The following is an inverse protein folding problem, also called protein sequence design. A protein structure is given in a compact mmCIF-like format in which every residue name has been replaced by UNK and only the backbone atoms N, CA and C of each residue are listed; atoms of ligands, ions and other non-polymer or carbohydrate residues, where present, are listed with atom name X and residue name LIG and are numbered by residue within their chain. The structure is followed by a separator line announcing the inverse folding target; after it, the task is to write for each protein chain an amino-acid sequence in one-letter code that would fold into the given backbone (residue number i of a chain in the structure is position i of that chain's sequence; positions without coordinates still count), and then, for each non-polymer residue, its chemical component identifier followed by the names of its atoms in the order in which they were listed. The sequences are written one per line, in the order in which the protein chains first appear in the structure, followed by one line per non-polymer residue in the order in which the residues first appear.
data_IF_610929330591
#
_entry.id   IF_610929330591
#
_cell.length_a   1.000
_cell.length_b   1.000
_cell.length_c   1.000
_cell.angle_alpha   90.00
_cell.angle_beta   90.00
_cell.angle_gamma   90.00
#
_symmetry.space_group_name_H-M   'P 1'
#
loop_
_entity.id
_entity.type
_entity.pdbx_description
1 polymer ?
#
# COMPACT_ATOMS: atom_id res chain seq x y z
N UNK A 1 -14.60 17.33 9.26
CA UNK A 1 -15.68 15.99 10.24
C UNK A 1 -14.76 16.16 11.16
N UNK A 2 -15.91 15.88 12.24
CA UNK A 2 -15.10 15.79 13.94
C UNK A 2 -15.70 14.73 14.59
N UNK A 3 -15.30 13.24 14.63
CA UNK A 3 -15.50 12.29 15.76
C UNK A 3 -14.72 11.62 16.75
N UNK A 4 -15.22 11.09 17.40
CA UNK A 4 -14.39 10.16 18.70
C UNK A 4 -14.87 9.13 18.56
N UNK A 5 -13.70 7.91 18.76
CA UNK A 5 -13.97 6.55 18.52
C UNK A 5 -13.76 5.90 20.04
N UNK A 6 -14.35 5.24 20.48
CA UNK A 6 -14.56 5.09 22.03
C UNK A 6 -14.15 3.90 22.53
N UNK A 7 -14.14 3.20 23.37
CA UNK A 7 -13.68 1.71 23.95
C UNK A 7 -12.65 0.92 22.94
N UNK A 8 -12.13 1.28 22.23
CA UNK A 8 -11.43 0.85 21.23
C UNK A 8 -9.92 0.22 21.84
N UNK A 9 -9.52 -1.23 21.46
CA UNK A 9 -8.12 -0.79 22.02
C UNK A 9 -7.04 -0.13 20.71
N UNK A 10 -6.07 0.80 20.91
CA UNK A 10 -5.61 1.41 20.21
C UNK A 10 -4.09 0.92 19.94
N UNK A 11 -3.48 1.27 18.89
CA UNK A 11 -2.16 0.50 18.58
C UNK A 11 -1.15 1.74 18.40
N UNK A 12 -0.48 2.36 19.25
CA UNK A 12 0.30 3.98 19.70
C UNK A 12 1.85 3.40 19.84
N UNK A 13 2.42 4.51 19.12
CA UNK A 13 4.29 4.56 19.16
C UNK A 13 4.70 3.91 20.56
N UNK A 14 3.41 4.59 21.79
CA UNK A 14 3.82 4.03 23.39
C UNK A 14 3.33 2.78 24.00
N UNK A 15 2.58 2.43 23.07
CA UNK A 15 1.31 0.56 23.48
C UNK A 15 0.49 0.73 23.20
N UNK A 16 -0.50 0.17 23.79
CA UNK A 16 -1.77 -0.15 23.30
C UNK A 16 -2.70 1.14 24.48
N UNK A 17 -3.50 1.77 23.44
CA UNK A 17 -3.92 3.34 24.21
C UNK A 17 -5.90 2.24 24.50
N UNK A 18 -6.35 2.50 25.71
CA UNK A 18 -7.82 2.73 25.59
C UNK A 18 -8.22 3.79 25.98
N UNK A 19 -7.39 4.48 25.36
CA UNK A 19 -8.29 6.36 25.78
C UNK A 19 -9.63 6.52 24.54
N UNK A 20 -10.51 7.18 24.77
CA UNK A 20 -11.11 7.58 23.33
C UNK A 20 -9.94 8.68 22.73
N UNK A 21 -10.22 8.29 20.82
CA UNK A 21 -9.31 8.70 20.23
C UNK A 21 -10.16 10.10 19.30
N UNK A 22 -10.14 11.23 19.46
CA UNK A 22 -10.70 12.09 18.77
C UNK A 22 -10.42 12.55 17.60
N UNK A 23 -10.52 12.79 16.49
CA UNK A 23 -10.52 12.80 15.46
C UNK A 23 -11.35 14.33 15.01
N UNK A 24 -10.18 15.41 14.51
CA UNK A 24 -10.85 16.68 13.79
C UNK A 24 -10.26 16.81 12.91
N UNK A 25 -10.72 17.67 11.17
CA UNK A 25 -10.24 17.82 10.26
C UNK A 25 -9.37 16.98 9.85
N UNK A 26 -9.62 15.59 9.73
CA UNK A 26 -8.84 14.24 9.27
C UNK A 26 -7.94 14.40 10.37
N UNK A 27 -6.99 14.79 11.25
CA UNK A 27 -5.95 14.40 12.32
C UNK A 27 -6.20 13.96 13.94
N UNK A 28 -5.29 13.08 14.27
CA UNK A 28 -5.69 12.72 15.28
C UNK A 28 -5.37 14.14 16.51
N UNK A 29 -6.63 14.38 17.04
CA UNK A 29 -6.28 15.34 18.02
C UNK A 29 -6.97 15.69 19.35
N UNK A 30 -5.82 15.23 20.45
CA UNK A 30 -6.58 15.03 21.79
C UNK A 30 -6.20 15.89 22.96
N UNK A 31 -5.98 17.30 21.61
CA UNK A 31 -6.15 18.77 22.98
C UNK A 31 -7.70 19.44 23.01
N UNK A 32 -8.39 18.62 22.39
CA UNK A 32 -10.15 19.18 22.52
C UNK A 32 -10.81 17.92 23.05
N UNK A 33 -11.95 18.49 23.85
CA UNK A 33 -12.92 18.21 24.65
C UNK A 33 -13.97 17.16 23.14
N UNK A 34 -13.92 15.93 23.09
CA UNK A 34 -14.51 15.13 22.66
C UNK A 34 -15.96 15.75 21.60
N UNK A 35 -15.97 16.05 20.39
CA UNK A 35 -17.36 16.51 20.02
C UNK A 35 -17.74 16.01 18.77
N UNK A 36 -18.78 16.13 18.25
CA UNK A 36 -19.47 15.66 17.21
C UNK A 36 -19.90 14.12 17.28
N UNK A 37 -19.46 13.56 15.98
CA UNK A 37 -20.24 11.76 16.11
C UNK A 37 -19.26 11.15 16.80
N UNK A 38 -20.17 10.01 17.50
CA UNK A 38 -19.08 9.05 18.79
C UNK A 38 -19.24 7.31 18.02
N UNK A 39 -18.36 6.87 17.73
CA UNK A 39 -18.59 5.56 17.77
C UNK A 39 -17.85 4.60 18.52
N UNK A 40 -18.78 3.59 18.99
CA UNK A 40 -18.42 2.48 19.99
C UNK A 40 -17.99 1.32 19.45
N UNK A 41 -16.83 1.18 19.72
CA UNK A 41 -15.46 0.08 19.07
C UNK A 41 -15.32 -0.79 20.31
N UNK A 42 -15.98 -1.33 21.33
CA UNK A 42 -15.58 -2.36 21.88
C UNK A 42 -15.18 -3.45 21.24
N UNK A 43 -14.64 -4.51 21.62
CA UNK A 43 -14.01 -5.42 20.99
C UNK A 43 -13.35 -5.28 19.62
N UNK A 44 -12.69 -4.48 19.14
CA UNK A 44 -11.61 -3.65 18.12
C UNK A 44 -10.71 -3.19 18.43
N UNK A 45 -9.77 -3.22 17.61
CA UNK A 45 -8.61 -2.97 17.56
C UNK A 45 -7.85 -2.31 16.63
N UNK A 46 -7.38 -1.31 16.84
CA UNK A 46 -7.70 0.34 15.51
C UNK A 46 -5.90 0.15 15.51
N UNK A 47 -5.40 -0.06 14.04
CA UNK A 47 -4.11 0.35 14.23
C UNK A 47 -3.72 1.50 13.05
N UNK A 48 -3.07 1.74 12.64
CA UNK A 48 -2.17 2.95 11.84
C UNK A 48 -2.82 2.27 10.40
N UNK A 49 -3.10 3.29 9.43
CA UNK A 49 -3.21 2.53 8.11
C UNK A 49 -2.15 2.25 7.20
N UNK A 50 -2.04 1.14 6.43
CA UNK A 50 -0.79 0.55 6.01
C UNK A 50 -0.07 1.64 5.29
N UNK A 51 0.75 1.61 4.88
CA UNK A 51 2.17 1.91 4.14
C UNK A 51 2.58 0.94 2.70
N UNK A 52 2.23 0.95 1.69
CA UNK A 52 3.33 -0.20 0.87
C UNK A 52 3.84 0.88 0.40
N UNK A 53 5.07 0.63 0.51
CA UNK A 53 6.52 1.14 0.43
C UNK A 53 6.91 1.04 -1.42
N UNK A 54 6.31 0.00 -2.11
CA UNK A 54 7.20 0.05 -3.51
C UNK A 54 5.81 -0.88 -3.97
N UNK A 55 5.37 0.42 -5.09
CA UNK A 55 4.00 -0.35 -5.58
C UNK A 55 4.15 0.19 -7.35
N UNK A 56 3.35 -0.55 -8.46
CA UNK A 56 3.52 0.08 -9.99
C UNK A 56 1.79 0.02 -9.85
N UNK A 57 1.15 0.90 -9.70
CA UNK A 57 -0.39 1.39 -9.75
C UNK A 57 -0.98 0.54 -11.07
N UNK A 58 -0.38 0.99 -12.23
CA UNK A 58 -1.03 1.15 -13.38
C UNK A 58 -0.62 -0.25 -14.02
N UNK A 59 -0.07 -1.56 -13.31
CA UNK A 59 0.21 -3.14 -13.97
C UNK A 59 -0.89 -3.93 -13.47
N UNK A 60 -1.62 -3.39 -11.88
CA UNK A 60 -2.23 -4.52 -11.60
C UNK A 60 -3.19 -5.42 -12.29
N UNK A 61 -3.89 -4.70 -13.48
CA UNK A 61 -4.99 -5.87 -14.00
C UNK A 61 -4.12 -6.03 -15.32
N UNK A 62 -3.13 -5.97 -15.39
CA UNK A 62 -2.10 -7.04 -16.69
C UNK A 62 -1.75 -8.00 -15.97
N UNK A 63 -1.95 -9.00 -16.66
CA UNK A 63 -2.09 -10.96 -16.48
C UNK A 63 -0.03 -11.14 -16.60
N UNK A 64 -0.15 -11.66 -15.71
CA UNK A 64 1.51 -11.69 -14.94
C UNK A 64 2.07 -13.32 -16.46
N UNK A 65 3.44 -13.00 -16.55
CA UNK A 65 4.26 -13.47 -17.45
C UNK A 65 4.54 -14.63 -16.36
N UNK A 66 3.60 -16.07 -17.16
CA UNK A 66 4.09 -17.35 -16.73
C UNK A 66 5.45 -18.20 -16.89
N UNK A 67 6.20 -17.92 -16.61
CA UNK A 67 7.77 -18.36 -16.80
C UNK A 67 7.79 -19.62 -15.98
N UNK A 68 8.59 -20.83 -16.57
CA UNK A 68 8.53 -22.37 -16.13
C UNK A 68 9.87 -22.38 -15.14
N UNK A 69 10.42 -21.02 -15.32
CA UNK A 69 12.12 -21.33 -14.48
C UNK A 69 12.13 -19.88 -14.05
N UNK A 70 12.78 -19.78 -13.08
CA UNK A 70 13.34 -18.33 -12.49
C UNK A 70 14.02 -17.64 -13.38
N UNK A 71 14.26 -16.61 -13.38
CA UNK A 71 14.92 -15.45 -14.01
C UNK A 71 16.04 -15.38 -13.26
N UNK A 72 17.19 -14.87 -14.16
CA UNK A 72 18.71 -14.74 -13.37
C UNK A 72 18.54 -13.01 -13.07
N UNK A 73 17.71 -12.32 -13.21
CA UNK A 73 17.82 -10.96 -13.27
C UNK A 73 16.70 -10.36 -13.89
N UNK A 74 16.23 -9.06 -13.07
CA UNK A 74 14.78 -8.47 -13.62
C UNK A 74 15.09 -7.78 -14.96
N UNK A 75 16.31 -8.00 -15.54
CA UNK A 75 16.31 -7.32 -16.88
C UNK A 75 15.97 -8.36 -17.81
N UNK A 76 16.31 -9.35 -17.42
CA UNK A 76 16.36 -10.99 -18.18
C UNK A 76 14.21 -10.90 -18.03
N UNK A 77 14.02 -10.57 -16.85
CA UNK A 77 12.11 -11.22 -16.74
C UNK A 77 11.71 -9.70 -17.46
N UNK A 78 12.24 -8.46 -18.27
CA UNK A 78 12.07 -7.44 -19.05
C UNK A 78 11.69 -7.43 -20.14
N UNK A 79 12.85 -8.02 -20.86
CA UNK A 79 13.09 -8.56 -22.06
C UNK A 79 12.17 -9.86 -22.57
N UNK A 80 11.53 -10.68 -21.69
CA UNK A 80 10.61 -11.72 -21.64
C UNK A 80 9.63 -11.02 -21.98
N UNK A 81 9.19 -10.38 -20.65
CA UNK A 81 8.05 -9.59 -20.77
C UNK A 81 7.34 -8.75 -22.06
N UNK A 82 8.72 -8.37 -22.50
CA UNK A 82 8.27 -7.37 -23.71
C UNK A 82 7.91 -8.33 -25.02
N UNK A 83 8.01 -9.64 -25.19
CA UNK A 83 7.82 -10.27 -25.96
C UNK A 83 6.35 -10.62 -25.43
N UNK A 84 5.85 -11.08 -24.29
CA UNK A 84 4.58 -10.89 -23.87
C UNK A 84 3.30 -10.01 -23.86
N UNK A 85 3.74 -8.44 -24.54
CA UNK A 85 2.78 -7.65 -25.04
C UNK A 85 2.37 -8.54 -26.32
N UNK A 86 2.70 -9.35 -27.03
CA UNK A 86 2.10 -9.44 -28.04
C UNK A 86 0.83 -10.95 -27.89
N UNK A 87 0.58 -11.03 -26.15
CA UNK A 87 -0.07 -11.74 -25.82
C UNK A 87 -1.80 -11.14 -25.80
N UNK A 88 -2.70 -11.42 -26.37
CA UNK A 88 -4.11 -10.99 -26.57
C UNK A 88 -4.81 -9.97 -25.15
N UNK A 89 -4.72 -11.10 -23.70
CA UNK A 89 -5.07 -11.19 -22.86
C UNK A 89 -4.20 -9.34 -22.43
N UNK A 90 -3.12 -9.81 -22.28
CA UNK A 90 -2.08 -8.49 -22.13
C UNK A 90 -2.45 -6.94 -23.18
N UNK A 91 -2.72 -7.26 -24.33
CA UNK A 91 -2.88 -5.65 -24.95
C UNK A 91 -4.48 -5.50 -24.83
N UNK A 92 -5.38 -6.39 -24.18
CA UNK A 92 -6.91 -6.11 -23.53
C UNK A 92 -6.34 -5.28 -22.42
N UNK A 93 -5.56 -5.73 -21.50
CA UNK A 93 -4.85 -4.66 -20.15
C UNK A 93 -4.79 -3.63 -20.46
N UNK A 94 -4.04 -3.25 -21.14
CA UNK A 94 -3.33 -2.02 -21.50
C UNK A 94 -4.12 -1.43 -22.12
N UNK A 95 -5.28 -2.10 -23.33
CA UNK A 95 -6.42 -1.01 -24.35
C UNK A 95 -7.05 -0.31 -22.06
N UNK A 96 -7.27 -1.00 -21.52
CA UNK A 96 -8.17 0.09 -20.53
C UNK A 96 -7.36 1.51 -20.29
N UNK A 97 -8.05 2.08 -20.12
CA UNK A 97 -7.32 3.79 -19.58
C UNK A 97 -6.57 3.73 -18.77
N UNK A 98 -5.05 4.26 -18.78
CA UNK A 98 -4.10 4.28 -17.57
C UNK A 98 -4.91 5.15 -16.41
N UNK A 99 -5.56 5.68 -16.76
CA UNK A 99 -6.26 6.46 -15.65
C UNK A 99 -6.78 5.32 -14.71
N UNK A 100 -7.73 4.73 -15.29
CA UNK A 100 -8.51 3.73 -14.79
C UNK A 100 -7.39 2.50 -13.65
N UNK A 101 -6.37 2.25 -14.85
CA UNK A 101 -5.97 1.37 -14.48
C UNK A 101 -5.01 1.92 -13.09
N UNK A 102 -4.58 3.03 -13.20
CA UNK A 102 -4.31 3.85 -11.67
C UNK A 102 -5.03 3.63 -10.60
N UNK A 103 -6.03 3.65 -10.78
CA UNK A 103 -7.22 3.72 -9.82
C UNK A 103 -7.62 2.89 -9.17
N UNK A 104 -7.86 1.84 -10.16
CA UNK A 104 -7.36 0.12 -10.19
C UNK A 104 -6.38 -0.22 -8.63
N UNK A 105 -5.32 0.20 -9.49
CA UNK A 105 -4.24 -0.21 -8.21
C UNK A 105 -4.32 0.34 -7.10
N UNK A 106 -4.27 1.69 -6.63
CA UNK A 106 -4.91 2.28 -5.98
C UNK A 106 -6.45 1.83 -4.72
N UNK A 107 -7.02 1.63 -5.65
CA UNK A 107 -8.45 0.67 -4.85
C UNK A 107 -7.92 -0.62 -4.26
N UNK A 108 -7.12 -1.49 -5.24
CA UNK A 108 -6.62 -3.06 -4.74
C UNK A 108 -5.64 -2.96 -3.09
N UNK A 109 -4.90 -1.49 -3.37
CA UNK A 109 -4.10 -1.11 -1.76
C UNK A 109 -5.15 -0.54 -0.81
N UNK A 110 -6.51 0.49 -0.81
CA UNK A 110 -7.08 0.28 -0.34
C UNK A 110 -8.28 -0.29 0.40
N UNK A 111 -8.90 -1.74 0.36
CA UNK A 111 -9.37 -2.74 0.08
C UNK A 111 -8.85 -3.82 1.30
N UNK A 112 -7.14 -3.49 0.83
CA UNK A 112 -6.17 -4.55 1.95
C UNK A 112 -5.88 -3.38 2.99
N UNK A 113 -6.41 -2.61 3.33
CA UNK A 113 -5.80 -1.32 4.69
C UNK A 113 -4.95 -0.64 4.54
N UNK A 114 -4.37 -0.62 3.11
CA UNK A 114 -3.02 0.75 2.37
C UNK A 114 -4.18 2.01 2.21
N UNK A 115 -3.55 2.95 2.99
CA UNK A 115 -4.13 4.25 3.17
C UNK A 115 -2.88 4.73 2.03
N UNK A 116 -1.67 4.76 2.53
CA UNK A 116 -0.92 5.07 1.60
C UNK A 116 0.47 4.78 0.68
N UNK A 117 0.66 4.92 -0.11
CA UNK A 117 1.40 4.07 -1.27
C UNK A 117 2.76 4.81 -1.89
N UNK A 118 3.69 4.11 -1.98
CA UNK A 118 4.75 4.75 -3.03
C UNK A 118 4.71 4.26 -4.35
N UNK A 119 4.72 4.84 -4.89
CA UNK A 119 3.91 4.58 -6.49
C UNK A 119 5.65 5.07 -7.21
N UNK A 120 6.27 4.06 -7.57
CA UNK A 120 7.07 4.07 -8.60
C UNK A 120 7.36 3.64 -10.17
N UNK A 121 6.86 5.06 -10.32
CA UNK A 121 6.46 5.06 -12.22
C UNK A 121 6.63 6.69 -12.41
N UNK A 122 6.66 7.08 -13.62
CA UNK A 122 6.36 8.41 -13.78
C UNK A 122 5.22 8.94 -13.53
N UNK A 123 5.11 9.90 -12.71
CA UNK A 123 3.92 10.83 -12.15
C UNK A 123 3.05 10.83 -13.85
N UNK A 124 1.42 10.62 -13.01
CA UNK A 124 0.50 10.73 -14.31
C UNK A 124 -0.64 11.65 -13.44
N UNK A 125 -1.47 12.49 -14.44
CA UNK A 125 -2.07 13.72 -13.56
C UNK A 125 -3.38 12.86 -12.87
N UNK A 126 -3.52 11.84 -13.18
CA UNK A 126 -4.87 11.06 -12.55
C UNK A 126 -4.12 11.05 -10.92
N UNK A 127 -3.54 10.96 -10.74
CA UNK A 127 -3.18 10.60 -9.18
C UNK A 127 -3.08 11.94 -8.85
N UNK A 128 -3.24 13.22 -8.94
CA UNK A 128 -3.87 14.35 -8.19
C UNK A 128 -5.16 14.97 -7.95
N UNK A 129 -5.66 13.40 -8.46
CA UNK A 129 -7.26 13.68 -8.15
C UNK A 129 -7.96 13.32 -6.81
N UNK A 130 -8.93 14.49 -6.21
CA UNK A 130 -8.88 14.50 -4.87
C UNK A 130 -9.25 13.38 -4.34
N UNK A 131 -10.12 12.61 -5.14
CA UNK A 131 -11.23 11.75 -4.82
C UNK A 131 -10.14 10.34 -4.74
N UNK A 132 -8.63 9.97 -5.21
CA UNK A 132 -7.76 9.32 -5.53
C UNK A 132 -8.03 8.53 -4.23
N UNK A 133 -8.22 6.72 -4.45
CA UNK A 133 -8.32 6.33 -3.47
C UNK A 133 -7.40 5.70 -2.22
N UNK A 134 -6.04 6.01 -2.42
CA UNK A 134 -5.23 6.33 -1.04
C UNK A 134 -4.17 7.27 -1.16
N UNK A 135 -3.77 7.59 -0.66
CA UNK A 135 -2.59 8.94 -0.32
C UNK A 135 -1.43 8.37 -1.20
N UNK A 136 -0.68 9.10 -1.85
CA UNK A 136 0.43 9.11 -2.30
C UNK A 136 1.53 9.21 -1.75
N UNK A 137 3.09 8.64 -1.95
CA UNK A 137 4.18 9.41 -1.75
C UNK A 137 4.54 10.91 -2.82
N UNK A 138 5.20 11.64 -1.87
CA UNK A 138 5.07 13.09 -3.22
C UNK A 138 6.32 13.66 -3.20
N UNK A 139 6.77 14.10 -2.07
CA UNK A 139 8.27 14.32 -1.99
C UNK A 139 9.41 13.26 -2.12
N UNK A 140 9.80 13.12 -3.52
CA UNK A 140 10.86 11.53 -3.50
C UNK A 140 11.30 11.95 -4.60
N UNK A 141 12.60 11.21 -4.88
CA UNK A 141 12.79 11.61 -6.00
C UNK A 141 13.51 9.78 -6.19
N UNK A 142 13.44 9.21 -7.53
CA UNK A 142 13.35 8.13 -8.20
C UNK A 142 14.36 7.70 -9.57
N UNK A 143 15.16 6.61 -9.65
CA UNK A 143 15.57 6.25 -11.00
C UNK A 143 14.55 4.36 -11.07
N UNK A 144 14.61 3.99 -12.00
CA UNK A 144 14.43 3.13 -12.41
C UNK A 144 15.04 1.59 -12.06
N UNK A 145 16.29 1.43 -12.94
CA UNK A 145 17.21 0.81 -12.19
C UNK A 145 18.55 0.95 -12.52
N UNK A 146 19.80 1.04 -12.47
CA UNK A 146 21.24 1.17 -12.97
C UNK A 146 21.14 0.32 -14.32
N UNK A 147 20.88 -1.13 -14.44
CA UNK A 147 20.91 -1.19 -15.84
C UNK A 147 20.01 -0.92 -16.91
N UNK A 148 19.00 -0.33 -16.67
CA UNK A 148 18.31 -0.02 -17.38
C UNK A 148 17.74 1.45 -17.92
N UNK A 149 18.86 2.46 -18.14
CA UNK A 149 18.42 3.73 -18.26
C UNK A 149 17.41 4.61 -18.46
N UNK A 150 16.93 3.54 -19.86
CA UNK A 150 15.98 4.23 -20.90
C UNK A 150 14.52 4.41 -20.40
N UNK A 151 14.14 3.94 -19.06
CA UNK A 151 12.80 4.24 -18.19
C UNK A 151 13.68 5.33 -16.96
N UNK A 152 12.39 6.37 -16.69
CA UNK A 152 12.48 7.12 -16.02
C UNK A 152 13.86 7.92 -15.82
N UNK A 153 13.89 9.00 -15.03
CA UNK A 153 15.31 9.62 -14.73
C UNK A 153 16.54 9.37 -14.64
N UNK A 154 17.31 9.75 -14.93
CA UNK A 154 18.88 8.88 -14.78
C UNK A 154 19.75 8.90 -13.28
N UNK A 155 19.86 8.07 -13.57
CA UNK A 155 20.28 7.75 -11.94
C UNK A 155 20.80 8.63 -11.45
N UNK A 156 22.28 9.42 -11.26
CA UNK A 156 23.06 10.22 -11.00
C UNK A 156 22.24 11.46 -10.78
N UNK A 157 21.07 11.88 -12.22
CA UNK A 157 20.82 13.80 -12.06
C UNK A 157 19.82 13.39 -10.85
N UNK A 158 18.54 12.50 -10.59
CA UNK A 158 17.79 12.03 -10.30
C UNK A 158 17.86 12.05 -8.58
N UNK A 159 19.40 11.43 -8.54
CA UNK A 159 20.17 11.53 -7.05
C UNK A 159 20.29 12.88 -6.38
N UNK A 160 20.83 13.80 -7.43
CA UNK A 160 21.68 14.67 -7.13
C UNK A 160 20.35 16.08 -7.02
N UNK A 161 19.42 15.58 -7.80
CA UNK A 161 18.07 16.72 -7.79
C UNK A 161 17.65 16.55 -6.55
N UNK A 162 17.27 15.30 -5.54
CA UNK A 162 16.85 15.04 -4.65
C UNK A 162 16.71 15.42 -3.37
N UNK A 163 16.64 16.50 -2.61
CA UNK A 163 16.80 16.88 -1.17
C UNK A 163 17.00 15.84 -0.39
N UNK A 164 17.88 15.60 0.69
CA UNK A 164 18.64 15.31 1.21
C UNK A 164 17.54 14.88 2.58
N UNK A 165 16.44 15.65 2.96
CA UNK A 165 15.16 14.84 3.66
C UNK A 165 13.90 14.39 2.64
N UNK A 166 14.51 14.29 1.70
CA UNK A 166 13.34 13.18 0.50
C UNK A 166 13.64 11.95 0.58
N UNK A 167 13.49 10.88 0.53
CA UNK A 167 13.66 9.69 -0.55
C UNK A 167 13.93 9.37 -1.42
N UNK A 168 15.08 8.82 -1.79
CA UNK A 168 15.66 8.82 -3.33
C UNK A 168 15.34 6.91 -3.49
N UNK A 169 14.37 6.23 -4.58
CA UNK A 169 14.21 5.11 -4.42
C UNK A 169 14.64 4.58 -5.94
N UNK A 170 15.40 3.38 -5.96
CA UNK A 170 15.75 2.34 -7.22
C UNK A 170 15.64 1.09 -7.26
N UNK A 171 15.13 0.29 -8.16
CA UNK A 171 15.44 -0.78 -8.09
C UNK A 171 16.89 -0.92 -7.85
N UNK A 172 17.21 -2.66 -7.63
CA UNK A 172 18.79 -2.55 -6.76
C UNK A 172 18.47 -3.93 -6.37
N UNK A 173 19.93 -4.90 -7.26
CA UNK A 173 20.02 -6.08 -7.26
C UNK A 173 18.88 -7.38 -7.26
N UNK A 174 17.91 -6.87 -8.03
CA UNK A 174 17.40 -7.65 -8.36
C UNK A 174 17.75 -9.04 -8.94
N UNK A 175 17.84 -9.94 -8.74
CA UNK A 175 18.87 -11.15 -9.69
C UNK A 175 19.69 -11.67 -8.43
N UNK A 176 19.69 -12.95 -9.00
CA UNK A 176 21.06 -13.67 -8.56
C UNK A 176 22.40 -13.94 -9.40
N UNK A 177 22.20 -13.36 -10.09
CA UNK A 177 23.89 -13.34 -10.94
C UNK A 177 24.72 -12.30 -10.46
N UNK A 178 25.82 -12.20 -11.42
CA UNK A 178 26.30 -11.10 -11.50
C UNK A 178 26.60 -10.00 -11.62
N UNK A 179 25.22 -9.78 -12.39
CA UNK A 179 24.45 -8.45 -12.86
C UNK A 179 24.35 -8.00 -11.96
N UNK A 180 23.25 -8.41 -10.90
CA UNK A 180 22.85 -7.89 -9.82
C UNK A 180 23.48 -7.90 -8.72
N UNK A 181 24.46 -8.78 -8.09
CA UNK A 181 25.40 -8.56 -7.95
C UNK A 181 26.48 -7.11 -7.28
N UNK A 182 26.56 -6.88 -8.73
CA UNK A 182 27.37 -5.83 -8.98
C UNK A 182 26.67 -4.17 -8.88
N UNK A 183 25.45 -4.17 -8.56
CA UNK A 183 24.87 -2.77 -8.72
C UNK A 183 24.53 -2.45 -7.71
N UNK A 184 24.93 -3.11 -6.29
CA UNK A 184 25.46 -1.75 -5.26
C UNK A 184 27.18 -1.62 -5.33
N UNK A 185 27.68 -1.78 -5.58
CA UNK A 185 29.12 -1.56 -5.94
C UNK A 185 29.15 0.09 -6.93
N UNK A 186 28.53 -0.31 -8.13
CA UNK A 186 28.49 0.67 -9.19
C UNK A 186 27.25 1.68 -8.61
N UNK A 187 26.39 1.76 -7.86
CA UNK A 187 25.46 2.65 -7.55
C UNK A 187 26.40 3.42 -6.15
N UNK A 188 27.39 2.77 -5.20
CA UNK A 188 28.44 3.25 -4.74
C UNK A 188 29.22 4.60 -5.29
N UNK A 189 30.01 3.98 -6.24
CA UNK A 189 30.73 4.41 -6.98
C UNK A 189 29.97 5.78 -7.88
N UNK A 190 28.76 5.62 -7.75
CA UNK A 190 28.35 6.69 -9.00
C UNK A 190 27.98 8.12 -7.47
N UNK A 191 28.52 7.27 -6.70
CA UNK A 191 27.70 8.59 -5.13
C UNK A 191 26.31 8.58 -4.97
N UNK A 192 25.64 7.71 -5.45
CA UNK A 192 23.88 8.04 -5.35
C UNK A 192 23.81 6.76 -4.15
N UNK A 193 24.57 6.20 -2.82
CA UNK A 193 24.39 5.66 -2.43
C UNK A 193 24.71 6.49 -0.74
N UNK A 194 23.67 6.58 0.04
CA UNK A 194 23.36 7.70 1.12
C UNK A 194 22.12 7.19 2.12
N UNK A 195 22.20 8.22 3.20
CA UNK A 195 21.15 8.12 4.21
C UNK A 195 19.55 8.36 3.72
N UNK A 196 19.32 8.64 2.72
CA UNK A 196 18.07 8.42 2.06
C UNK A 196 17.92 7.53 0.72
N UNK A 197 18.67 6.68 0.56
CA UNK A 197 18.69 6.11 -0.73
C UNK A 197 17.58 4.82 -0.26
N UNK A 198 16.78 4.59 -0.99
CA UNK A 198 15.43 2.68 -0.76
C UNK A 198 15.91 2.23 -1.71
N UNK A 199 16.10 1.35 -1.47
CA UNK A 199 16.86 0.49 -2.93
C UNK A 199 15.85 -0.75 -2.54
N UNK A 200 15.25 -0.96 -3.86
CA UNK A 200 14.08 -1.90 -3.83
C UNK A 200 14.42 -3.63 -4.14
N UNK A 201 13.71 -4.41 -3.91
CA UNK A 201 14.40 -5.66 -3.69
C UNK A 201 15.47 -6.22 -2.93
N UNK A 202 16.64 -5.94 -3.44
CA UNK A 202 17.97 -6.15 -2.89
C UNK A 202 18.25 -7.92 -2.59
N UNK A 203 17.34 -8.67 -3.32
CA UNK A 203 18.03 -9.65 -4.24
C UNK A 203 19.60 -10.53 -3.97
N UNK A 204 20.23 -9.80 -4.57
CA UNK A 204 21.48 -9.97 -4.90
C UNK A 204 22.23 -9.67 -4.01
N UNK A 205 21.83 -8.84 -2.85
CA UNK A 205 22.79 -7.94 -1.93
C UNK A 205 23.44 -9.48 -0.61
N UNK A 206 24.89 -9.34 -0.98
CA UNK A 206 25.78 -10.11 -0.33
C UNK A 206 26.31 -9.13 1.68
N UNK A 207 26.23 -10.33 2.57
CA UNK A 207 26.32 -9.47 3.69
C UNK A 207 27.07 -8.66 4.36
N UNK A 208 28.51 -8.34 3.09
CA UNK A 208 29.38 -7.09 3.10
C UNK A 208 28.22 -6.19 2.29
N UNK A 209 27.34 -6.31 1.60
CA UNK A 209 26.46 -5.14 1.05
C UNK A 209 25.32 -4.53 1.93
N UNK A 210 24.98 -5.75 2.98
CA UNK A 210 24.42 -4.97 3.90
C UNK A 210 24.94 -4.44 5.01
N UNK A 211 26.33 -4.22 4.82
CA UNK A 211 26.86 -4.20 5.92
C UNK A 211 27.17 -2.22 5.07
N UNK A 212 27.39 -2.55 4.13
CA UNK A 212 27.54 -1.00 3.61
C UNK A 212 26.33 -0.17 3.46
N UNK A 213 25.09 -0.78 3.28
CA UNK A 213 23.52 -0.35 3.25
C UNK A 213 23.62 0.52 4.60
N UNK A 214 23.92 -0.53 5.94
CA UNK A 214 23.82 0.16 7.15
C UNK A 214 24.82 0.96 7.81
N UNK A 215 26.05 0.99 7.25
CA UNK A 215 26.81 2.04 7.24
C UNK A 215 26.94 3.39 7.00
N UNK A 216 25.77 3.53 5.98
CA UNK A 216 25.63 4.97 5.36
C UNK A 216 24.37 5.49 5.79
N UNK A 217 23.60 4.33 6.13
CA UNK A 217 22.04 4.48 6.86
C UNK A 217 20.79 4.60 5.79
N UNK A 218 21.35 3.39 4.30
CA UNK A 218 20.38 3.57 3.44
C UNK A 218 19.41 2.37 4.12
N UNK A 219 17.98 2.45 3.66
CA UNK A 219 17.23 1.34 3.41
C UNK A 219 17.03 0.59 2.44
N UNK A 220 16.46 -0.79 2.63
CA UNK A 220 16.13 -1.30 1.85
C UNK A 220 14.04 -1.25 1.90
N UNK A 221 13.38 -1.60 0.51
CA UNK A 221 11.83 -2.05 0.60
C UNK A 221 11.91 -3.53 0.10
N UNK A 222 11.37 -4.42 0.91
CA UNK A 222 11.78 -5.68 0.49
C UNK A 222 10.14 -6.26 0.10
N UNK A 223 10.35 -7.04 -1.24
CA UNK A 223 9.06 -7.36 -1.92
C UNK A 223 9.48 -9.40 -2.45
N UNK A 224 8.86 -9.78 -1.15
CA UNK A 224 9.06 -10.76 -1.43
C UNK A 224 8.37 -11.64 -2.36
N UNK A 225 7.47 -11.93 -2.44
CA UNK A 225 6.40 -12.42 -3.55
C UNK A 225 6.92 -12.45 -4.55
N UNK A 226 6.85 -10.84 -5.32
CA UNK A 226 7.28 -11.00 -6.39
C UNK A 226 9.20 -11.47 -6.69
N UNK A 227 9.75 -11.39 -5.50
CA UNK A 227 11.33 -11.88 -5.75
C UNK A 227 10.85 -13.51 -5.69
N UNK A 228 10.37 -14.12 -5.37
CA UNK A 228 9.98 -15.80 -5.39
C UNK A 228 9.72 -15.92 -6.59
N UNK A 229 8.17 -15.19 -6.74
CA UNK A 229 7.92 -15.41 -8.23
C UNK A 229 8.95 -15.12 -9.94
N UNK A 230 9.54 -13.99 -9.71
CA UNK A 230 10.68 -13.66 -10.98
C UNK A 230 12.15 -14.55 -10.46
N UNK A 231 12.48 -14.62 -9.44
CA UNK A 231 13.83 -15.04 -9.14
C UNK A 231 14.09 -16.29 -8.45
N UNK A 232 12.72 -16.81 -7.63
CA UNK A 232 13.20 -18.05 -7.30
C UNK A 232 13.45 -17.86 -5.82
N UNK A 233 13.98 -16.79 -5.15
CA UNK A 233 14.66 -16.28 -3.91
C UNK A 233 14.34 -14.90 -3.53
N UNK A 234 14.61 -14.98 -2.07
CA UNK A 234 14.85 -13.28 -1.82
C UNK A 234 15.68 -13.22 -0.55
N UNK A 235 15.99 -11.74 -0.40
CA UNK A 235 16.85 -11.68 0.31
C UNK A 235 16.70 -11.92 1.92
N UNK A 236 17.41 -11.83 2.74
CA UNK A 236 17.65 -12.38 3.95
C UNK A 236 16.80 -11.40 4.99
N UNK A 237 15.95 -10.70 5.68
CA UNK A 237 15.42 -9.77 6.07
C UNK A 237 15.76 -9.40 7.41
N UNK A 238 16.65 -10.51 8.17
CA UNK A 238 16.59 -10.00 9.14
C UNK A 238 17.43 -9.22 9.69
N UNK A 239 18.70 -8.95 9.50
CA UNK A 239 19.75 -7.78 9.92
C UNK A 239 19.03 -6.55 9.82
N UNK A 240 18.56 -6.56 8.24
CA UNK A 240 17.53 -5.02 7.91
C UNK A 240 16.95 -4.60 8.61
N UNK A 241 16.01 -5.58 8.49
CA UNK A 241 14.75 -5.42 9.94
C UNK A 241 15.06 -5.49 11.44
N UNK A 242 16.34 -5.61 12.41
CA UNK A 242 16.75 -5.53 13.33
C UNK A 242 17.01 -4.11 13.17
N UNK A 243 18.22 -3.35 12.60
CA UNK A 243 18.63 -2.01 12.28
C UNK A 243 17.78 -1.08 11.89
N UNK A 244 16.29 -1.33 11.09
CA UNK A 244 15.19 -0.34 11.33
C UNK A 244 15.68 -0.10 9.98
N UNK A 245 16.24 -0.82 9.17
CA UNK A 245 16.44 -0.16 7.67
C UNK A 245 15.76 -0.94 6.31
N UNK A 246 14.45 -2.16 7.25
CA UNK A 246 13.50 -2.61 5.82
C UNK A 246 12.16 -2.21 6.26
N UNK A 247 11.70 -2.07 4.93
CA UNK A 247 10.18 -1.45 4.62
C UNK A 247 9.67 -2.68 3.89
N UNK A 248 8.13 -2.91 3.70
CA UNK A 248 7.49 -3.65 3.23
C UNK A 248 7.11 -3.34 1.49
N UNK A 249 7.05 -3.52 0.45
CA UNK A 249 6.05 -3.36 -0.87
C UNK A 249 5.73 -4.72 -1.16
N UNK A 250 4.37 -4.58 -1.78
CA UNK A 250 4.04 -5.25 -2.72
C UNK A 250 4.52 -5.74 -3.84
N UNK A 251 5.12 -4.88 -4.46
CA UNK A 251 4.96 -4.70 -5.79
C UNK A 251 3.58 -4.38 -7.11
N UNK A 252 3.62 -4.67 -7.85
CA UNK A 252 2.51 -4.84 -8.48
C UNK A 252 2.00 -6.54 -8.67
N UNK A 253 0.77 -6.80 -8.73
CA UNK A 253 -0.01 -8.17 -9.16
C UNK A 253 0.79 -8.96 -10.13
N UNK A 254 1.84 -7.98 -11.29
CA UNK A 254 2.06 -8.74 -12.49
C UNK A 254 3.16 -9.51 -11.49
N UNK A 255 3.81 -9.17 -10.88
CA UNK A 255 4.99 -10.24 -10.30
C UNK A 255 5.00 -10.40 -8.70
N UNK A 256 3.95 -10.01 -7.52
CA UNK A 256 3.52 -9.83 -6.42
C UNK A 256 2.48 -10.17 -6.13
N UNK A 257 2.39 -10.17 -4.59
CA UNK A 257 1.30 -10.66 -4.26
C UNK A 257 -0.18 -9.94 -4.93
N UNK A 258 -1.40 -10.18 -4.07
CA UNK A 258 -2.43 -10.14 -4.85
C UNK A 258 -2.52 -8.39 -3.64
N UNK A 259 -2.18 -8.03 -2.69
CA UNK A 259 -1.93 -7.08 -1.76
C UNK A 259 -0.90 -6.87 -0.66
N UNK A 260 -0.82 -5.82 -0.44
CA UNK A 260 0.29 -5.67 0.44
C UNK A 260 -0.07 -6.57 2.42
N UNK A 261 -1.41 -6.78 2.72
CA UNK A 261 -1.95 -7.93 3.38
C UNK A 261 -1.62 -9.35 2.71
N UNK A 262 -1.83 -9.53 2.15
CA UNK A 262 -1.59 -10.93 1.33
C UNK A 262 0.39 -10.94 1.42
N UNK A 263 1.01 -10.28 0.93
CA UNK A 263 2.23 -9.82 1.16
C UNK A 263 2.86 -10.36 2.63
N UNK A 264 2.28 -9.47 3.68
CA UNK A 264 2.58 -9.53 4.64
C UNK A 264 2.15 -10.86 5.26
N UNK A 265 1.14 -11.58 4.80
CA UNK A 265 0.67 -12.70 5.45
C UNK A 265 2.02 -13.82 5.01
N UNK A 266 2.16 -13.59 3.70
CA UNK A 266 2.82 -14.79 3.27
C UNK A 266 4.53 -14.75 4.07
N UNK A 267 5.14 -14.06 4.80
CA UNK A 267 6.37 -13.73 5.36
C UNK A 267 5.97 -14.15 7.14
N UNK A 268 4.76 -14.47 7.23
CA UNK A 268 4.76 -14.67 8.66
C UNK A 268 5.20 -15.83 8.90
N UNK A 269 5.76 -16.34 10.10
CA UNK A 269 6.32 -17.70 10.27
C UNK A 269 7.77 -17.66 9.78
N UNK A 270 8.30 -17.51 9.10
CA UNK A 270 9.20 -17.69 7.67
C UNK A 270 10.53 -17.45 8.28
N UNK A 271 10.99 -15.66 8.71
CA UNK A 271 11.97 -15.50 8.69
C UNK A 271 12.40 -15.23 10.41
N UNK A 272 11.78 -15.75 11.03
CA UNK A 272 12.02 -15.69 12.67
C UNK A 272 11.83 -13.90 13.17
N UNK A 273 10.76 -12.99 12.07
CA UNK A 273 10.31 -11.49 12.75
C UNK A 273 8.86 -12.15 13.54
N UNK A 274 9.04 -11.67 15.01
CA UNK A 274 8.03 -10.91 15.62
C UNK A 274 6.76 -10.14 14.75
N UNK A 275 5.53 -10.39 15.13
CA UNK A 275 4.43 -9.99 14.01
C UNK A 275 4.51 -8.22 14.67
N UNK A 276 4.88 -8.10 15.36
CA UNK A 276 5.03 -6.43 16.01
C UNK A 276 6.16 -5.78 14.60
N UNK A 277 7.24 -6.86 14.49
CA UNK A 277 8.43 -6.46 13.34
C UNK A 277 7.58 -6.10 12.28
N UNK A 278 6.68 -7.10 12.09
CA UNK A 278 6.18 -7.14 10.75
C UNK A 278 5.17 -6.17 10.79
N UNK A 279 4.17 -6.39 11.61
CA UNK A 279 3.36 -4.31 11.75
C UNK A 279 4.33 -3.51 11.19
N UNK A 280 5.59 -3.22 11.84
CA UNK A 280 5.77 -1.97 11.78
C UNK A 280 6.92 -1.98 10.14
N UNK A 281 6.97 -2.87 9.39
CA UNK A 281 7.29 -2.88 8.33
C UNK A 281 6.18 -2.14 7.62
N UNK A 282 4.63 -2.08 7.51
CA UNK A 282 4.40 -1.52 6.63
C UNK A 282 3.25 -0.54 7.47
N UNK A 283 4.06 0.09 8.27
CA UNK A 283 3.74 0.92 8.98
C UNK A 283 4.81 2.17 9.86
N UNK A 284 4.89 2.25 10.72
CA UNK A 284 6.18 2.97 11.18
C UNK A 284 7.57 3.13 10.83
N UNK A 285 7.86 1.90 10.62
CA UNK A 285 9.28 1.69 9.68
C UNK A 285 8.97 2.53 8.43
N UNK A 286 8.35 2.06 7.43
CA UNK A 286 7.86 2.17 5.60
C UNK A 286 7.69 3.92 6.08
N UNK A 287 6.71 4.36 7.08
CA UNK A 287 6.72 5.91 7.13
C UNK A 287 8.00 6.39 7.26
N UNK A 288 9.23 5.86 8.01
CA UNK A 288 10.39 6.45 8.64
C UNK A 288 11.42 6.35 7.42
N UNK A 289 11.44 5.27 6.96
CA UNK A 289 12.38 4.87 5.68
C UNK A 289 11.83 6.24 4.41
N UNK A 290 10.63 6.12 4.36
CA UNK A 290 9.95 7.20 3.35
C UNK A 290 9.85 8.66 3.61
N UNK A 291 10.42 8.87 4.70
CA UNK A 291 10.51 10.05 5.34
C UNK A 291 9.19 10.90 5.54
N UNK A 292 7.68 9.89 5.91
CA UNK A 292 6.41 10.61 6.29
C UNK A 292 6.51 10.91 7.80
N UNK A 293 6.14 11.98 8.00
CA UNK A 293 6.66 12.43 9.48
C UNK A 293 5.11 12.29 10.32
N UNK A 294 4.31 12.30 9.33
CA UNK A 294 2.65 12.27 9.45
C UNK A 294 1.75 11.32 9.42
N UNK A 295 2.59 10.26 9.15
CA UNK A 295 1.69 8.50 8.92
C UNK A 295 2.16 7.57 9.59
N UNK A 296 1.50 6.51 9.18
CA UNK A 296 2.12 4.85 10.03
C UNK A 296 1.98 4.95 11.71
N UNK A 297 1.70 6.15 12.17
CA UNK A 297 1.26 5.79 13.66
C UNK A 297 -0.20 6.45 13.67
N UNK A 298 -0.33 6.17 15.29
CA UNK A 298 -1.52 6.92 15.84
C UNK A 298 -0.94 7.53 16.62
N UNK A 299 -0.95 9.36 17.04
CA UNK A 299 -0.40 9.89 18.01
C UNK A 299 -1.32 11.64 17.49
N UNK A 300 -1.28 12.27 18.20
CA UNK A 300 -1.63 13.71 18.09
C UNK A 300 -0.97 14.52 17.20
N UNK A 301 -1.57 14.89 16.11
CA UNK A 301 -1.39 15.60 15.36
C UNK A 301 -1.03 15.02 13.62
N UNK A 302 -0.76 13.65 14.02
CA UNK A 302 -1.22 12.53 12.42
C UNK A 302 -2.31 12.43 11.86
N UNK A 303 -2.22 12.06 10.58
CA UNK A 303 -3.27 11.92 9.64
C UNK A 303 -3.90 10.56 10.29
N UNK A 304 -4.98 10.97 10.54
CA UNK A 304 -5.80 9.85 11.09
C UNK A 304 -6.50 8.54 10.15
N UNK A 305 -5.18 7.99 9.39
CA UNK A 305 -5.37 6.69 8.79
C UNK A 305 -5.18 5.36 9.63
N UNK A 306 -6.32 4.65 9.16
CA UNK A 306 -6.45 3.51 10.13
C UNK A 306 -6.72 2.61 9.78
N UNK A 307 -6.97 1.32 10.43
CA UNK A 307 -7.10 -0.03 9.87
C UNK A 307 -8.07 -0.81 11.28
N UNK A 308 -9.66 -0.71 11.04
CA UNK A 308 -10.09 -1.21 12.13
C UNK A 308 -10.16 -3.02 12.17
N UNK A 309 -10.25 -3.71 12.92
CA UNK A 309 -10.62 -4.91 13.12
C UNK A 309 -11.02 -5.50 14.05
N UNK A 310 -11.38 -6.58 14.28
CA UNK A 310 -12.36 -7.07 15.51
C UNK A 310 -10.98 -7.52 16.53
N UNK A 311 -11.26 -7.10 18.15
CA UNK A 311 -10.44 -8.19 18.72
C UNK A 311 -10.59 -9.64 19.16
N UNK A 312 -9.89 -10.48 18.77
CA UNK A 312 -9.85 -11.56 18.48
C UNK A 312 -9.88 -12.13 19.99
N UNK A 313 -8.58 -11.16 20.83
CA UNK A 313 -7.76 -11.66 21.87
C UNK A 313 -6.31 -12.30 21.45
N UNK A 314 -5.78 -12.36 22.38
CA UNK A 314 -4.30 -12.82 21.94
C UNK A 314 -2.89 -12.09 21.66
N UNK A 315 -2.08 -11.63 21.14
CA UNK A 315 -1.39 -11.22 20.56
C UNK A 315 -1.89 -10.19 19.45
N UNK A 316 -2.12 -8.68 20.12
CA UNK A 316 -2.54 -7.85 18.96
C UNK A 316 -2.40 -7.53 17.16
N UNK A 317 -0.84 -7.40 17.71
CA UNK A 317 -0.25 -7.69 16.46
C UNK A 317 -0.73 -8.88 15.29
N UNK A 318 -1.35 -10.09 15.83
CA UNK A 318 -1.77 -10.77 15.43
C UNK A 318 -3.45 -10.65 14.84
N UNK A 319 -3.87 -10.00 15.25
CA UNK A 319 -5.41 -9.71 14.87
C UNK A 319 -5.43 -8.73 13.63
N UNK A 320 -4.25 -8.80 13.14
CA UNK A 320 -4.28 -7.67 12.15
C UNK A 320 -3.59 -8.94 10.60
N UNK A 321 -2.46 -9.24 11.33
CA UNK A 321 -1.49 -10.06 10.69
C UNK A 321 -1.95 -11.30 10.85
N UNK A 322 -2.30 -12.06 9.35
CA UNK A 322 -3.61 -13.21 9.28
C UNK A 322 -4.66 -13.37 8.98
N UNK A 323 -5.29 -11.69 8.99
CA UNK A 323 -6.28 -11.49 8.06
C UNK A 323 -6.25 -11.45 6.62
N UNK A 324 -7.49 -12.15 5.77
CA UNK A 324 -7.69 -11.57 4.64
C UNK A 324 -8.34 -9.81 4.59
N UNK A 325 -8.30 -9.25 3.26
CA UNK A 325 -9.15 -7.86 3.21
C UNK A 325 -10.05 -7.68 3.75
N UNK A 326 -11.07 -8.87 3.17
CA UNK A 326 -12.46 -8.89 3.65
C UNK A 326 -12.99 -8.97 5.33
N UNK A 327 -12.04 -9.54 5.85
CA UNK A 327 -12.23 -9.39 7.35
C UNK A 327 -11.86 -7.81 8.01
N UNK A 328 -10.98 -7.27 6.85
CA UNK A 328 -10.84 -5.29 7.91
C UNK A 328 -12.51 -5.58 8.44
N UNK A 329 -12.85 -4.33 9.66
CA UNK A 329 -13.74 -4.14 9.78
C UNK A 329 -13.90 -2.70 9.08
N UNK A 330 -12.79 -1.91 9.42
CA UNK A 330 -13.13 -0.88 8.43
C UNK A 330 -11.85 0.06 7.68
N UNK A 331 -11.61 0.71 6.58
CA UNK A 331 -10.36 0.98 6.51
C UNK A 331 -11.00 2.68 5.85
N UNK A 332 -10.19 3.56 7.15
CA UNK A 332 -9.91 4.89 7.54
C UNK A 332 -8.82 5.63 6.74
N UNK A 333 -9.49 6.62 5.48
CA UNK A 333 -8.17 7.59 5.40
C UNK A 333 -8.59 9.23 5.60
N UNK A 334 -7.66 9.43 5.99
CA UNK A 334 -8.35 11.04 6.78
C UNK A 334 -9.40 11.38 7.60
N UNK A 335 -9.52 10.08 8.58
CA UNK A 335 -10.22 10.21 9.49
C UNK A 335 -11.78 9.91 8.95
N UNK A 336 -11.89 9.43 7.63
CA UNK A 336 -13.04 9.18 7.49
C UNK A 336 -13.12 7.35 6.59
N UNK A 337 -14.22 6.95 6.90
CA UNK A 337 -14.13 5.60 6.67
C UNK A 337 -14.57 5.69 4.68
N UNK A 338 -13.45 4.72 4.24
CA UNK A 338 -13.96 4.80 2.68
C UNK A 338 -14.54 3.37 2.31
N UNK A 339 -13.94 2.39 2.90
CA UNK A 339 -15.26 0.93 3.01
C UNK A 339 -14.69 0.61 4.45
N UNK A 340 -16.19 0.05 4.84
CA UNK A 340 -16.23 -0.64 6.09
C UNK A 340 -17.69 -1.59 6.19
N UNK A 341 -17.43 -2.49 6.81
CA UNK A 341 -18.80 -2.90 7.62
C UNK A 341 -20.15 -2.62 7.20
N UNK A 342 -21.69 -3.00 7.33
CA UNK A 342 -22.74 -2.35 7.24
C UNK A 342 -22.72 -1.57 8.85
N UNK A 343 -22.97 -2.00 9.78
CA UNK A 343 -22.37 -1.97 10.72
C UNK A 343 -21.78 0.00 10.85
N UNK A 344 -21.36 0.24 9.96
CA UNK A 344 -20.38 1.33 10.00
C UNK A 344 -21.11 2.68 9.25
N UNK A 345 -22.20 2.10 9.24
CA UNK A 345 -23.04 2.86 8.27
C UNK A 345 -23.74 4.71 8.77
N UNK A 346 -23.53 4.58 10.21
CA UNK A 346 -24.12 5.70 10.94
C UNK A 346 -22.43 6.71 10.79
N UNK A 347 -21.53 6.43 10.79
CA UNK A 347 -20.45 6.88 10.50
C UNK A 347 -19.89 7.82 9.33
N UNK A 348 -20.39 6.92 8.41
CA UNK A 348 -20.54 7.44 6.95
C UNK A 348 -21.52 8.56 6.98
N UNK A 349 -22.56 8.30 7.30
CA UNK A 349 -23.91 9.52 7.06
C UNK A 349 -23.23 10.86 8.24
N UNK A 350 -22.49 10.82 9.24
CA UNK A 350 -22.41 11.73 10.64
C UNK A 350 -21.07 12.32 9.29
N UNK A 351 -20.14 11.55 8.53
CA UNK A 351 -19.25 12.48 7.93
C UNK A 351 -19.57 12.74 6.13
N UNK A 352 -21.21 12.88 6.18
CA UNK A 352 -21.55 13.31 4.62
C UNK A 352 -21.20 12.39 3.46
N UNK A 353 -20.57 11.06 3.63
CA UNK A 353 -20.35 10.31 2.81
C UNK A 353 -21.44 9.36 2.22
N UNK A 354 -21.56 9.30 0.77
CA UNK A 354 -22.61 8.86 0.64
C UNK A 354 -21.95 7.12 0.31
N UNK A 355 -22.76 6.40 0.26
CA UNK A 355 -22.05 4.45 -0.13
C UNK A 355 -22.75 3.86 -1.08
N UNK A 356 -22.27 3.24 -1.08
CA UNK A 356 -22.42 1.53 -2.44
C UNK A 356 -21.79 0.34 -1.82
N UNK A 357 -23.44 -0.12 -1.51
CA UNK A 357 -22.91 -1.47 -1.52
C UNK A 357 -22.68 -2.78 -1.65
N UNK A 358 -21.72 -3.33 -1.62
CA UNK A 358 -20.81 -4.15 -2.11
C UNK A 358 -20.49 -5.02 -1.39
N UNK A 359 -20.33 -6.54 -2.58
CA UNK A 359 -19.64 -7.62 -2.04
C UNK A 359 -17.85 -7.48 -1.73
N UNK A 360 -17.39 -7.61 -1.26
CA UNK A 360 -15.46 -7.91 -1.17
C UNK A 360 -15.58 -9.72 -0.77
N UNK A 361 -14.93 -10.26 -1.53
CA UNK A 361 -14.46 -11.50 -1.47
C UNK A 361 -15.63 -12.46 -0.09
N UNK A 362 -16.97 -12.02 -1.17
CA UNK A 362 -18.15 -12.78 -0.54
C UNK A 362 -18.85 -12.11 0.94
N UNK A 363 -18.15 -11.45 1.12
CA UNK A 363 -18.57 -10.41 2.64
C UNK A 363 -19.25 -9.25 2.25
N UNK A 364 -20.40 -8.76 2.82
CA UNK A 364 -21.05 -7.54 2.79
C UNK A 364 -20.40 -6.43 3.65
N UNK A 365 -20.06 -5.05 2.17
CA UNK A 365 -19.40 -3.81 2.85
C UNK A 365 -19.83 -2.82 2.30
N UNK A 366 -19.87 -1.78 2.98
CA UNK A 366 -19.92 -0.54 2.43
C UNK A 366 -19.12 0.34 2.00
N UNK A 367 -18.87 0.87 0.31
CA UNK A 367 -17.99 1.66 0.10
C UNK A 367 -18.43 3.02 -0.46
N UNK A 368 -17.54 4.23 0.07
CA UNK A 368 -17.67 5.06 -0.70
C UNK A 368 -18.13 5.45 -1.63
N UNK A 369 -19.47 6.26 -2.26
CA UNK A 369 -19.93 6.48 -3.67
C UNK A 369 -18.65 6.65 -4.44
N UNK A 370 -17.55 7.96 -4.05
CA UNK A 370 -17.03 8.41 -5.23
C UNK A 370 -15.73 7.15 -5.56
N UNK A 371 -15.72 6.42 -5.03
CA UNK A 371 -14.63 5.49 -5.40
C UNK A 371 -15.62 4.14 -6.19
N UNK A 372 -16.99 4.15 -6.12
CA UNK A 372 -17.80 3.20 -6.51
C UNK A 372 -17.48 3.13 -7.92
N UNK A 373 -16.77 3.81 -8.95
CA UNK A 373 -17.11 3.49 -10.43
C UNK A 373 -17.05 2.34 -10.95
N UNK A 374 -18.03 1.94 -11.98
CA UNK A 374 -18.44 0.43 -12.27
C UNK A 374 -17.23 -0.03 -12.91
N UNK A 375 -16.63 0.73 -13.63
CA UNK A 375 -15.35 0.23 -14.49
C UNK A 375 -14.45 -0.05 -13.44
N UNK A 376 -13.69 0.49 -12.65
CA UNK A 376 -12.65 0.20 -11.39
C UNK A 376 -13.53 -1.07 -10.72
N UNK A 377 -14.53 -1.33 -10.24
CA UNK A 377 -14.67 -2.57 -9.56
C UNK A 377 -15.08 -3.62 -10.25
N UNK A 378 -14.81 -3.58 -11.88
CA UNK A 378 -14.96 -4.68 -12.70
C UNK A 378 -14.16 -5.04 -12.99
N UNK A 379 -12.48 -4.46 -12.47
CA UNK A 379 -11.13 -5.13 -12.59
C UNK A 379 -10.75 -5.69 -11.51
N UNK A 380 -10.90 -5.65 -10.16
CA UNK A 380 -11.05 -6.07 -9.09
C UNK A 380 -11.27 -7.37 -8.91
N UNK A 381 -10.79 -8.48 -8.65
CA UNK A 381 -11.24 -9.63 -8.41
C UNK A 381 -12.02 -9.59 -6.96
N UNK A 382 -13.02 -10.27 -6.80
CA UNK A 382 -13.98 -10.28 -5.61
C UNK A 382 -14.35 -9.17 -4.66
N UNK A 383 -14.80 -7.93 -5.75
CA UNK A 383 -14.94 -6.50 -5.91
C UNK A 383 -16.36 -6.81 -6.60
N UNK A 384 -17.58 -6.54 -5.87
CA UNK A 384 -19.10 -6.78 -6.64
C UNK A 384 -19.87 -5.65 -6.17
N UNK A 385 -20.73 -5.35 -7.31
CA UNK A 385 -21.50 -4.39 -6.70
C UNK A 385 -22.74 -5.40 -6.43
N UNK A 386 -23.55 -4.90 -5.33
CA UNK A 386 -25.16 -5.99 -4.68
C UNK A 386 -26.30 -5.28 -5.65
N UNK A 387 -26.62 -6.48 -6.78
CA UNK A 387 -27.77 -5.75 -7.05
C UNK A 387 -29.01 -5.94 -6.58
N UNK A 388 -29.57 -4.63 -6.51
CA UNK A 388 -30.87 -4.12 -6.24
C UNK A 388 -31.28 -2.80 -5.96
N UNK A 389 -30.46 -1.39 -5.75
CA UNK A 389 -30.73 -0.34 -6.01
C UNK A 389 -30.33 0.60 -6.40
N UNK A 390 -30.54 0.24 -8.35
CA UNK A 390 -30.25 1.29 -9.27
C UNK A 390 -32.03 1.15 -9.41
N UNK A 391 -32.57 2.53 -9.28
CA UNK A 391 -33.11 3.22 -9.74
C UNK A 391 -34.86 3.11 -9.28
N UNK A 392 -35.33 2.85 -8.08
CA UNK A 392 -36.62 3.48 -7.77
C UNK A 392 -37.44 4.84 -7.71
N UNK A 393 -36.75 5.37 -9.12
CA UNK A 393 -37.26 6.47 -9.40
C UNK A 393 -38.49 6.52 -9.80
N UNK A 394 -39.68 5.54 -9.69
CA UNK A 394 -40.72 6.18 -10.55
C UNK A 394 -40.99 7.47 -10.83
N UNK A 395 -41.33 7.86 -12.15
CA UNK A 395 -41.74 8.47 -12.95
C UNK A 395 -42.92 8.91 -12.27
N UNK A 396 -43.95 9.39 -11.79
CA UNK A 396 -45.20 9.69 -11.22
C UNK A 396 -45.47 10.03 -13.01
N UNK A 397 -46.08 9.56 -13.64
CA UNK A 397 -47.16 9.85 -14.79
C UNK A 397 -48.09 11.04 -14.33
N UNK A 398 -48.46 12.09 -14.13
CA UNK A 398 -49.36 13.20 -13.95
C UNK A 398 -50.44 12.69 -14.91
N UNK A 399 -51.67 12.29 -14.86
CA UNK A 399 -52.82 11.67 -15.35
C UNK A 399 -53.58 13.32 -15.29
N UNK A 400 -53.41 13.64 -16.04
CA UNK A 400 -54.16 15.18 -16.62
C UNK A 400 -55.50 14.50 -17.07
N UNK A 401 -56.46 14.86 -16.47
CA UNK A 401 -57.78 14.57 -16.90
C UNK A 401 -58.32 15.89 -17.78
N UNK A 402 -59.20 16.19 -18.58
CA UNK A 402 -59.71 17.38 -19.36
C UNK A 402 -59.02 18.32 -19.94
#
# INVERSE_FOLDING_TARGET
MNATLCHAATITPEGISRAPLPIRAGRIDTTVTPRGYRMDLRDHLIFPGLINAHEHLQVNAVPPLKATTPFSNSYAWIDAFQAHFEDPAVIAALQVPKTLRLRHGAMKNLLAGTTCVAHHDPWHPALDTEDFPVALLRDYGWSYAPGWPGYGPPMVASFAATPHDCPWMIHLAEGTDAIARAELAQLDQAGCLASNSVLIHGVGLREQDIERVLAVGAAVVWCPSSNFVLLGQTLDPRRLCVAGRLALGSDSRLSGARDLLEELNGVVDRYELGTWQLLELVTSRAAHILRMPLRGFISPGAVADMVIVEDQGGVEARSLVGLHRSQLRAVVRDGVPRIADPDFAEWFAAAGIETVPVMLDGRPKLLAKSLAEPACIALEPGLELVAGQAGRHKCAAASGVD
#
